data_IF_089838156201
#
_entry.id   IF_089838156201
#
_cell.length_a   1.000
_cell.length_b   1.000
_cell.length_c   1.000
_cell.angle_alpha   90.00
_cell.angle_beta   90.00
_cell.angle_gamma   90.00
#
_symmetry.space_group_name_H-M   'P 1'
#
loop_
_entity.id
_entity.type
_entity.pdbx_description
1 polymer ?
#
# COMPACT_ATOMS: atom_id res chain seq x y z
N UNK A 1 20.43 -3.76 8.94
CA UNK A 1 19.52 -2.97 8.44
C UNK A 1 18.73 -3.27 7.08
N UNK A 2 17.52 -3.05 6.81
CA UNK A 2 17.05 -3.13 5.73
C UNK A 2 16.87 -1.82 5.23
N UNK A 3 17.38 -1.56 4.00
CA UNK A 3 17.44 -0.43 3.27
C UNK A 3 16.13 0.45 2.83
N UNK A 4 15.24 1.14 3.04
CA UNK A 4 13.94 1.33 2.59
C UNK A 4 13.46 1.50 1.11
N UNK A 5 12.70 0.84 0.70
CA UNK A 5 12.59 0.71 -0.73
C UNK A 5 11.73 1.42 -1.49
N UNK A 6 11.82 2.28 -3.02
CA UNK A 6 11.31 3.64 -3.49
C UNK A 6 10.41 2.92 -4.00
N UNK A 7 9.55 2.27 -4.09
CA UNK A 7 8.68 1.31 -4.68
C UNK A 7 7.53 2.30 -5.12
N UNK A 8 7.47 3.69 -4.58
CA UNK A 8 5.91 4.49 -4.42
C UNK A 8 6.67 5.71 -4.80
N UNK A 9 5.81 6.75 -5.54
CA UNK A 9 6.10 8.01 -5.69
C UNK A 9 4.64 8.61 -4.55
N UNK A 10 5.53 10.41 -3.59
CA UNK A 10 4.78 10.68 -3.03
C UNK A 10 4.14 11.97 -3.95
N UNK A 11 3.04 12.07 -3.99
CA UNK A 11 2.38 13.44 -4.31
C UNK A 11 2.68 14.39 -3.19
N UNK A 12 2.56 15.72 -4.04
CA UNK A 12 2.76 16.74 -3.66
C UNK A 12 1.62 17.04 -1.76
N UNK A 13 0.99 16.79 -1.99
CA UNK A 13 -0.32 16.64 -1.39
C UNK A 13 0.16 15.43 0.10
N UNK A 14 0.74 14.69 -0.49
CA UNK A 14 0.68 13.39 0.71
C UNK A 14 2.38 13.87 1.26
N UNK A 15 2.90 14.47 0.66
CA UNK A 15 3.75 14.96 1.41
C UNK A 15 4.21 16.36 2.14
N UNK A 16 3.02 16.93 2.52
CA UNK A 16 2.78 17.80 3.05
C UNK A 16 1.78 17.54 4.55
N UNK A 17 0.44 16.79 3.62
CA UNK A 17 -0.11 16.07 4.57
C UNK A 17 -0.23 15.33 5.51
N UNK A 18 0.45 13.88 4.80
CA UNK A 18 0.88 12.81 6.28
C UNK A 18 1.77 12.88 7.05
N UNK A 19 2.73 13.86 7.09
CA UNK A 19 3.42 13.60 8.87
C UNK A 19 3.02 14.45 9.89
N UNK A 20 1.85 15.66 9.20
CA UNK A 20 0.80 16.03 10.37
C UNK A 20 -0.36 15.15 10.61
N UNK A 21 -0.69 14.07 9.67
CA UNK A 21 -1.77 13.21 9.79
C UNK A 21 -1.45 11.66 10.47
N UNK A 22 -0.20 11.50 10.18
CA UNK A 22 0.47 10.04 10.88
C UNK A 22 0.61 9.92 12.19
N UNK A 23 0.31 10.56 13.21
CA UNK A 23 0.21 11.56 14.86
C UNK A 23 0.83 10.15 14.82
N UNK A 24 2.04 9.65 15.12
CA UNK A 24 2.74 8.63 15.28
C UNK A 24 2.86 7.12 14.66
N UNK A 25 0.97 7.04 13.90
CA UNK A 25 0.93 6.01 13.83
C UNK A 25 1.87 5.19 12.29
N UNK A 26 1.76 4.18 11.87
CA UNK A 26 2.76 3.15 11.26
C UNK A 26 1.57 3.39 9.93
N UNK A 27 2.19 4.08 8.27
CA UNK A 27 1.42 4.00 7.06
C UNK A 27 1.55 2.21 6.95
N UNK A 28 0.71 1.24 6.42
CA UNK A 28 1.16 -0.03 5.79
C UNK A 28 -0.14 0.17 4.51
N UNK A 29 0.99 -0.61 3.42
CA UNK A 29 0.56 -0.78 1.76
C UNK A 29 0.11 -1.99 2.00
N UNK A 30 -0.84 -2.46 1.81
CA UNK A 30 -1.07 -4.01 1.34
C UNK A 30 -1.84 -4.33 0.47
N UNK A 31 -2.61 -5.48 0.19
CA UNK A 31 -3.61 -6.07 -0.73
C UNK A 31 -4.46 -6.96 -0.16
N UNK A 32 -5.87 -7.16 -0.38
CA UNK A 32 -6.61 -8.34 -0.86
C UNK A 32 -6.40 -8.66 -1.94
N UNK A 33 -6.65 -10.46 -2.23
CA UNK A 33 -7.07 -10.98 -3.27
C UNK A 33 -7.75 -11.99 -2.60
N UNK A 34 -8.82 -12.97 -3.81
CA UNK A 34 -9.31 -14.16 -3.21
C UNK A 34 -9.59 -14.34 -5.13
N UNK A 35 -9.32 -15.88 -5.15
CA UNK A 35 -9.68 -16.55 -6.28
C UNK A 35 -11.55 -16.86 -5.62
N UNK A 36 -12.29 -17.01 -6.96
CA UNK A 36 -13.99 -17.26 -6.30
C UNK A 36 -14.40 -18.42 -6.83
N UNK A 37 -14.65 -19.39 -5.48
CA UNK A 37 -14.75 -20.97 -6.02
C UNK A 37 -15.22 -21.19 -7.32
N UNK A 38 -14.75 -22.39 -7.69
CA UNK A 38 -15.00 -22.70 -9.17
C UNK A 38 -14.91 -21.70 -10.29
N UNK A 39 -14.16 -20.86 -10.56
CA UNK A 39 -14.05 -19.89 -11.62
C UNK A 39 -12.68 -19.00 -11.63
N UNK A 40 -11.97 -19.20 -12.55
CA UNK A 40 -10.48 -18.28 -12.94
C UNK A 40 -10.84 -17.03 -12.72
N UNK A 41 -11.41 -16.28 -12.09
CA UNK A 41 -11.89 -15.34 -11.28
C UNK A 41 -11.13 -14.82 -10.15
N UNK A 42 -10.07 -13.86 -10.39
CA UNK A 42 -9.60 -13.02 -8.80
C UNK A 42 -10.05 -11.75 -8.69
N UNK A 43 -10.01 -11.67 -7.49
CA UNK A 43 -11.02 -10.27 -6.82
C UNK A 43 -10.24 -9.77 -6.08
N UNK A 44 -9.49 -8.52 -6.37
CA UNK A 44 -8.33 -8.04 -5.22
C UNK A 44 -8.49 -6.13 -5.41
N UNK A 45 -7.67 -5.45 -4.47
CA UNK A 45 -7.78 -4.41 -4.21
C UNK A 45 -6.05 -4.32 -3.96
N UNK A 46 -5.70 -2.93 -3.87
CA UNK A 46 -4.99 -2.27 -3.12
C UNK A 46 -5.59 -1.66 -1.67
N UNK A 47 -4.94 -1.51 -0.97
CA UNK A 47 -5.38 -1.26 0.83
C UNK A 47 -3.89 -0.01 1.41
N UNK A 48 -4.75 0.45 2.07
CA UNK A 48 -3.38 1.44 3.10
C UNK A 48 -4.71 0.98 4.54
N UNK A 49 -3.46 1.07 5.00
CA UNK A 49 -3.99 0.63 6.62
C UNK A 49 -3.25 1.70 7.48
N UNK A 50 -3.92 2.31 8.99
CA UNK A 50 -2.73 2.72 10.00
C UNK A 50 -2.75 1.84 11.09
N UNK A 51 -1.50 1.69 11.66
CA UNK A 51 -1.69 0.72 12.59
C UNK A 51 -0.51 1.75 13.92
N UNK A 52 -1.32 1.18 15.09
CA UNK A 52 -0.33 1.99 16.07
C UNK A 52 0.75 2.09 16.31
N UNK A 53 1.65 2.90 16.85
CA UNK A 53 3.27 2.84 17.17
C UNK A 53 3.52 2.09 17.52
N UNK A 54 2.90 0.84 18.42
CA UNK A 54 3.45 -0.04 18.76
C UNK A 54 2.89 -1.58 18.67
N UNK A 55 1.86 -1.89 17.73
CA UNK A 55 1.68 -2.67 16.68
C UNK A 55 2.86 -3.71 16.12
N UNK A 56 2.75 -5.06 16.39
CA UNK A 56 4.03 -5.65 15.36
C UNK A 56 3.65 -5.52 13.44
N UNK A 57 4.97 -4.89 13.20
CA UNK A 57 5.39 -5.31 11.71
C UNK A 57 5.14 -6.61 11.58
N UNK A 58 4.61 -7.36 10.11
CA UNK A 58 5.08 -8.27 9.75
C UNK A 58 6.15 -8.44 9.17
N UNK A 59 6.95 -9.86 9.06
CA UNK A 59 8.63 -9.54 8.42
C UNK A 59 8.40 -9.56 6.93
N UNK A 60 6.93 -9.85 6.63
CA UNK A 60 6.45 -9.66 4.71
C UNK A 60 6.70 -8.43 4.51
N UNK A 61 6.40 -7.05 4.91
CA UNK A 61 6.26 -5.65 5.01
C UNK A 61 8.22 -5.61 5.30
N UNK A 62 7.98 -4.27 4.33
CA UNK A 62 9.19 -4.03 4.02
C UNK A 62 9.08 -2.28 4.02
N UNK A 63 10.14 -2.01 5.21
CA UNK A 63 10.33 -0.34 5.18
C UNK A 63 10.06 0.55 3.77
N UNK A 64 9.46 1.68 3.25
CA UNK A 64 9.16 2.21 2.07
C UNK A 64 10.10 3.58 2.66
N UNK A 65 10.63 4.01 1.58
CA UNK A 65 11.07 5.48 1.62
C UNK A 65 10.12 6.51 1.20
N UNK A 66 9.88 6.89 2.59
CA UNK A 66 8.21 7.76 2.91
C UNK A 66 8.82 9.26 3.16
N UNK A 67 8.02 10.16 3.21
CA UNK A 67 8.54 11.60 3.41
C UNK A 67 8.94 11.49 4.74
N UNK A 68 9.61 12.87 5.60
CA UNK A 68 10.26 12.68 6.80
C UNK A 68 9.14 13.00 7.71
N UNK A 69 8.76 12.34 8.66
CA UNK A 69 7.78 12.15 9.89
C UNK A 69 6.68 11.48 9.22
N UNK A 70 6.61 10.43 8.05
CA UNK A 70 5.52 9.39 8.05
C UNK A 70 7.01 8.13 8.19
N UNK A 71 6.36 7.25 8.88
CA UNK A 71 6.64 5.92 9.17
C UNK A 71 5.89 5.02 8.15
N UNK A 72 6.39 4.19 6.94
CA UNK A 72 5.52 3.28 6.36
C UNK A 72 5.96 2.22 5.78
N UNK A 73 5.31 1.24 5.17
CA UNK A 73 5.73 -0.14 5.16
C UNK A 73 4.76 -0.54 4.04
N UNK A 74 5.40 -1.64 2.90
CA UNK A 74 4.58 -2.27 1.99
C UNK A 74 4.92 -3.84 2.09
N UNK A 75 3.82 -4.56 1.81
CA UNK A 75 3.98 -5.64 0.99
C UNK A 75 4.91 -6.04 0.24
N UNK A 76 6.12 -7.21 0.73
CA UNK A 76 7.23 -7.54 0.26
C UNK A 76 6.79 -7.43 -1.39
N UNK A 77 5.85 -8.50 -1.72
CA UNK A 77 5.06 -8.62 -3.01
C UNK A 77 4.74 -7.86 -4.11
N UNK A 78 4.35 -6.89 -3.39
CA UNK A 78 3.70 -5.41 -3.68
C UNK A 78 5.06 -5.10 -4.41
N UNK A 79 5.72 -4.75 -3.90
CA UNK A 79 7.21 -4.03 -4.55
C UNK A 79 7.11 -4.38 -6.54
N UNK A 80 7.46 -5.19 -7.51
CA UNK A 80 7.83 -5.33 -7.99
C UNK A 80 6.33 -4.77 -8.58
N UNK A 81 5.16 -5.07 -8.59
CA UNK A 81 3.44 -4.13 -8.91
C UNK A 81 4.02 -2.39 -9.20
N UNK A 82 4.24 -1.96 -7.91
CA UNK A 82 4.20 -0.56 -7.51
C UNK A 82 5.37 0.12 -8.31
N UNK A 83 6.19 -0.65 -8.45
CA UNK A 83 7.87 -0.27 -9.33
C UNK A 83 7.39 0.25 -10.58
N UNK A 84 6.62 -1.26 -11.16
CA UNK A 84 6.57 -0.94 -12.81
C UNK A 84 5.34 -0.50 -13.14
N UNK A 85 3.89 -0.42 -12.31
CA UNK A 85 2.70 0.49 -12.79
C UNK A 85 3.09 2.19 -12.16
N UNK A 86 4.49 2.62 -11.46
CA UNK A 86 4.64 3.72 -11.37
C UNK A 86 3.73 4.15 -10.07
N UNK A 87 3.59 3.14 -9.25
CA UNK A 87 2.52 3.42 -8.00
C UNK A 87 2.49 4.88 -7.47
N UNK A 88 1.75 5.50 -7.14
CA UNK A 88 1.84 6.55 -6.21
C UNK A 88 0.63 6.97 -5.22
N UNK A 89 1.22 7.21 -4.12
CA UNK A 89 0.44 7.81 -2.86
C UNK A 89 0.19 9.11 -2.78
N UNK A 90 -1.44 8.86 -2.68
CA UNK A 90 -2.02 10.26 -3.62
C UNK A 90 -2.60 10.49 -2.42
N UNK A 91 -3.61 11.99 -2.17
CA UNK A 91 -4.54 12.51 -1.01
C UNK A 91 -5.70 12.70 -2.19
N UNK A 92 -7.08 11.66 -1.70
CA UNK A 92 -8.18 11.85 -2.35
C UNK A 92 -9.00 12.43 -1.18
N UNK A 93 -10.20 13.20 -1.62
CA UNK A 93 -11.69 13.18 -0.94
C UNK A 93 -11.66 15.00 -0.55
N UNK A 94 -12.21 15.27 -0.08
CA UNK A 94 -12.15 16.70 0.34
C UNK A 94 -12.49 16.77 2.15
N UNK A 95 -11.41 18.31 1.88
CA UNK A 95 -11.43 19.12 3.33
C UNK A 95 -10.74 17.88 4.44
N UNK A 96 -12.04 17.84 5.78
CA UNK A 96 -11.35 16.85 6.83
C UNK A 96 -11.53 15.39 6.22
N UNK A 97 -12.31 15.19 5.58
CA UNK A 97 -12.23 13.48 4.68
C UNK A 97 -11.47 13.06 3.82
N UNK A 98 -9.90 14.23 3.63
CA UNK A 98 -9.19 13.62 3.00
C UNK A 98 -8.56 11.83 3.32
N UNK A 99 -8.05 11.20 2.63
CA UNK A 99 -7.27 10.02 2.81
C UNK A 99 -6.29 9.77 1.80
N UNK A 100 -5.39 9.15 2.15
CA UNK A 100 -4.39 8.25 1.47
C UNK A 100 -5.00 7.53 0.85
N UNK A 101 -4.79 7.46 -0.41
CA UNK A 101 -4.95 6.20 -1.31
C UNK A 101 -3.60 5.99 -2.06
N UNK A 102 -3.67 4.66 -2.89
CA UNK A 102 -2.55 4.03 -3.69
C UNK A 102 -3.56 4.31 -4.97
N UNK A 103 -2.76 5.31 -5.93
CA UNK A 103 -3.26 5.20 -7.32
C UNK A 103 -1.91 4.23 -8.44
N UNK A 104 -2.43 3.85 -9.70
CA UNK A 104 -1.55 3.04 -10.22
C UNK A 104 -1.58 3.82 -11.82
N UNK A 105 -0.60 4.48 -12.33
CA UNK A 105 -0.91 4.63 -13.68
C UNK A 105 -0.59 3.69 -14.81
N UNK A 106 -0.34 2.73 -14.31
CA UNK A 106 -0.98 0.86 -15.42
C UNK A 106 -2.27 0.33 -14.16
N UNK A 107 -3.36 0.61 -14.79
CA UNK A 107 -3.83 -0.66 -13.62
C UNK A 107 -4.05 -2.18 -14.56
N UNK A 108 -3.65 -2.32 -15.13
CA UNK A 108 -3.47 -3.28 -16.06
C UNK A 108 -2.18 -4.67 -15.42
N UNK A 109 -1.15 -3.81 -14.75
CA UNK A 109 -0.46 -4.35 -14.01
C UNK A 109 -0.98 -5.23 -12.91
N UNK A 110 -2.27 -4.40 -12.19
CA UNK A 110 -2.83 -4.79 -11.18
C UNK A 110 -3.74 -6.19 -11.05
N UNK A 111 -3.92 -6.19 -12.71
CA UNK A 111 -5.01 -7.32 -12.90
C UNK A 111 -4.29 -8.58 -13.01
N UNK A 112 -2.77 -8.69 -13.79
CA UNK A 112 -2.20 -9.53 -14.18
C UNK A 112 -1.52 -10.21 -12.54
N UNK A 113 -0.98 -9.23 -11.64
CA UNK A 113 -0.58 -9.84 -10.50
C UNK A 113 -1.64 -10.53 -9.54
N UNK A 114 -2.76 -9.97 -9.35
CA UNK A 114 -4.27 -10.57 -9.23
C UNK A 114 -4.80 -11.97 -9.42
N UNK A 115 -4.19 -11.85 -10.95
CA UNK A 115 -4.62 -13.03 -11.76
C UNK A 115 -3.80 -14.37 -11.42
N UNK A 116 -2.25 -13.93 -11.18
CA UNK A 116 -1.86 -14.90 -10.76
C UNK A 116 -1.28 -15.18 -8.95
N UNK A 117 -1.83 -14.64 -8.18
CA UNK A 117 -1.85 -14.33 -6.71
C UNK A 117 -2.59 -15.82 -6.94
N UNK A 118 -2.02 -16.52 -5.44
CA UNK A 118 -2.67 -17.68 -4.87
C UNK A 118 -4.13 -15.60 -3.97
N UNK A 119 -5.39 -16.90 -3.17
CA UNK A 119 -5.68 -15.93 -2.21
C UNK A 119 -5.26 -15.83 -0.73
N UNK A 120 -5.51 -14.24 -0.83
CA UNK A 120 -4.65 -13.70 0.66
C UNK A 120 -5.87 -13.11 1.42
N UNK A 121 -5.87 -13.09 2.55
CA UNK A 121 -6.96 -12.14 3.38
C UNK A 121 -6.41 -11.31 4.39
N UNK A 122 -6.27 -10.07 4.19
CA UNK A 122 -5.82 -9.16 5.17
C UNK A 122 -6.05 -9.15 6.71
N UNK A 123 -6.73 -9.78 7.33
CA UNK A 123 -7.66 -10.19 8.30
C UNK A 123 -7.06 -11.58 8.72
N UNK A 124 -5.89 -12.09 7.99
CA UNK A 124 -5.70 -13.18 8.81
C UNK A 124 -4.30 -13.35 9.39
N UNK A 125 -3.39 -12.30 9.70
CA UNK A 125 -2.24 -11.47 9.79
C UNK A 125 -1.97 -11.36 11.38
#
# INVERSE_FOLDING_TARGET
>A
MIEPVPAVIWSQEARQELPVRASKRRLVLDYFAARCCGRNVSIGDLHIRWLAPVEPIADEFLPLRAPTGVDAFVQRDLVPVLEAARGRIAMRGWGPFRRPVVELADGGMWLDFIAACRTRSPLRH
#
